data_IF_593751851833
#
_entry.id   IF_593751851833
#
_cell.length_a   1.000
_cell.length_b   1.000
_cell.length_c   1.000
_cell.angle_alpha   90.00
_cell.angle_beta   90.00
_cell.angle_gamma   90.00
#
_symmetry.space_group_name_H-M   'P 1'
#
loop_
_entity.id
_entity.type
_entity.pdbx_description
1 polymer ?
#
# COMPACT_ATOMS: atom_id res chain seq x y z
N UNK A 1 5.92 -3.84 9.09
CA UNK A 1 6.77 -5.18 9.37
C UNK A 1 6.67 -6.25 8.28
N UNK A 2 5.69 -6.75 7.75
CA UNK A 2 5.47 -8.15 7.71
C UNK A 2 6.86 -8.06 6.28
N UNK A 3 6.75 -7.11 5.51
CA UNK A 3 7.79 -7.12 4.20
C UNK A 3 9.63 -6.90 4.81
N UNK A 4 9.55 -6.38 6.15
CA UNK A 4 10.98 -6.38 6.57
C UNK A 4 11.73 -7.70 7.44
N UNK A 5 10.59 -8.41 7.63
CA UNK A 5 10.39 -10.03 8.56
C UNK A 5 10.52 -11.18 7.07
N UNK A 6 10.61 -10.74 5.86
CA UNK A 6 10.69 -11.76 4.88
C UNK A 6 9.31 -12.18 4.98
N UNK A 7 7.66 -11.85 5.15
CA UNK A 7 6.86 -12.36 5.71
C UNK A 7 6.04 -12.35 3.68
N UNK A 8 6.79 -11.09 2.70
CA UNK A 8 6.18 -11.15 1.63
C UNK A 8 6.83 -11.66 0.43
N UNK A 9 6.61 -12.36 -0.45
CA UNK A 9 7.18 -12.75 -1.61
C UNK A 9 7.50 -12.42 -2.55
N UNK A 10 8.56 -12.30 -3.13
CA UNK A 10 9.08 -11.69 -4.49
C UNK A 10 7.94 -11.59 -5.14
N UNK A 11 7.89 -10.27 -5.61
CA UNK A 11 6.87 -9.97 -6.63
C UNK A 11 7.64 -9.76 -7.92
N UNK A 12 7.24 -10.68 -8.79
CA UNK A 12 7.83 -10.72 -10.29
C UNK A 12 6.72 -9.64 -11.31
N UNK A 13 7.42 -9.19 -12.45
CA UNK A 13 6.81 -9.02 -13.73
C UNK A 13 6.09 -7.59 -13.04
N UNK A 14 5.89 -6.54 -12.01
CA UNK A 14 5.03 -5.59 -11.72
C UNK A 14 5.86 -4.65 -11.52
N UNK A 15 6.50 -4.53 -11.88
CA UNK A 15 7.48 -3.26 -12.25
C UNK A 15 7.02 -1.80 -12.00
N UNK A 16 6.43 -1.92 -13.35
CA UNK A 16 6.20 -0.47 -13.87
C UNK A 16 4.95 -0.10 -13.07
N UNK A 17 3.88 -1.50 -12.37
CA UNK A 17 2.83 -0.64 -11.68
C UNK A 17 3.46 0.02 -10.16
N UNK A 18 4.32 -0.77 -9.40
CA UNK A 18 4.67 0.07 -8.60
C UNK A 18 5.77 1.19 -8.69
N UNK A 19 6.50 1.17 -9.55
CA UNK A 19 7.04 2.63 -10.27
C UNK A 19 6.32 3.63 -10.10
N UNK A 20 4.97 3.21 -11.26
CA UNK A 20 3.93 4.14 -11.42
C UNK A 20 3.24 4.72 -10.01
N UNK A 21 2.92 3.49 -8.96
CA UNK A 21 2.78 3.82 -7.52
C UNK A 21 3.42 4.86 -6.97
N UNK A 22 5.10 4.94 -6.55
CA UNK A 22 5.71 5.68 -6.60
C UNK A 22 6.04 6.75 -6.56
N UNK A 23 5.73 6.98 -8.15
CA UNK A 23 5.95 8.78 -8.91
C UNK A 23 4.53 9.01 -8.46
N UNK A 24 3.28 8.42 -8.45
CA UNK A 24 2.16 9.18 -7.74
C UNK A 24 2.29 9.84 -6.32
N UNK A 25 2.56 8.56 -5.85
CA UNK A 25 2.96 9.37 -4.01
C UNK A 25 4.00 10.43 -3.56
N UNK A 26 4.42 10.48 -4.78
CA UNK A 26 5.82 11.75 -4.91
C UNK A 26 5.07 13.10 -5.50
N UNK A 27 3.86 13.10 -5.99
CA UNK A 27 3.37 14.19 -6.58
C UNK A 27 2.84 15.21 -5.59
N UNK A 28 2.98 16.56 -5.94
CA UNK A 28 2.56 17.90 -5.01
C UNK A 28 1.21 17.90 -5.03
N UNK A 29 0.34 17.34 -5.60
CA UNK A 29 -1.55 16.90 -5.64
C UNK A 29 -1.97 15.58 -5.99
N UNK A 30 -2.86 15.24 -5.65
CA UNK A 30 -3.63 13.83 -6.35
C UNK A 30 -2.16 12.59 -6.02
N UNK A 31 -1.65 12.64 -4.86
CA UNK A 31 -0.44 11.78 -4.65
C UNK A 31 -1.35 10.54 -4.03
N UNK A 32 -2.41 10.45 -4.48
CA UNK A 32 -3.35 9.10 -4.25
C UNK A 32 -3.43 8.21 -4.80
N UNK A 33 -2.80 7.21 -4.90
CA UNK A 33 -2.74 5.82 -5.95
C UNK A 33 -3.78 4.70 -5.89
N UNK A 34 -4.64 4.90 -6.76
CA UNK A 34 -5.81 4.00 -7.07
C UNK A 34 -5.79 2.73 -8.12
N UNK A 35 -5.49 1.30 -7.58
CA UNK A 35 -5.46 0.48 -8.87
C UNK A 35 -6.85 0.00 -8.84
N UNK A 36 -7.07 0.02 -10.37
CA UNK A 36 -8.02 0.03 -10.58
C UNK A 36 -8.17 -1.57 -11.98
N UNK A 37 -9.15 -2.35 -11.79
CA UNK A 37 -9.00 -3.76 -12.83
C UNK A 37 -9.58 -4.99 -12.31
N UNK A 38 -9.91 -5.85 -12.83
CA UNK A 38 -10.84 -6.75 -12.70
C UNK A 38 -10.25 -7.82 -11.07
N UNK A 39 -11.11 -8.44 -10.26
CA UNK A 39 -10.94 -9.05 -9.32
C UNK A 39 -9.42 -9.97 -9.60
N UNK A 40 -8.84 -10.27 -8.48
CA UNK A 40 -7.90 -11.37 -9.11
C UNK A 40 -6.35 -11.22 -9.59
N UNK A 41 -6.60 -9.93 -10.52
CA UNK A 41 -5.37 -9.40 -11.34
C UNK A 41 -4.02 -9.37 -10.56
N UNK A 42 -4.00 -9.61 -9.28
CA UNK A 42 -3.04 -9.01 -8.07
C UNK A 42 -3.08 -7.87 -8.14
N UNK A 43 -3.81 -7.22 -7.74
CA UNK A 43 -3.44 -5.30 -7.33
C UNK A 43 -2.94 -5.50 -5.80
N UNK A 44 -3.04 -6.72 -4.73
CA UNK A 44 -2.32 -6.64 -3.59
C UNK A 44 -0.64 -6.64 -3.87
N UNK A 45 -0.51 -7.67 -5.11
CA UNK A 45 1.00 -8.09 -4.83
C UNK A 45 1.36 -6.88 -6.09
N UNK A 46 0.88 -5.96 -6.06
CA UNK A 46 1.67 -4.52 -6.33
C UNK A 46 1.94 -4.06 -4.97
N UNK A 47 1.15 -3.47 -4.51
CA UNK A 47 0.99 -3.21 -3.02
C UNK A 47 2.16 -3.84 -2.17
N UNK A 48 2.11 -4.80 -1.80
CA UNK A 48 3.11 -5.84 -1.11
C UNK A 48 4.83 -5.59 -2.19
N UNK A 49 4.51 -5.63 -3.32
CA UNK A 49 6.11 -5.33 -3.93
C UNK A 49 6.44 -3.42 -3.74
N UNK A 50 5.57 -2.69 -3.60
CA UNK A 50 5.72 -0.93 -2.72
C UNK A 50 6.45 -1.49 -1.37
N UNK A 51 5.47 -2.24 -0.37
CA UNK A 51 6.39 -2.88 0.68
C UNK A 51 7.61 -3.26 0.73
N UNK A 52 8.37 -3.93 0.16
CA UNK A 52 9.58 -4.87 -0.34
C UNK A 52 10.22 -3.63 -0.60
N UNK A 53 10.17 -2.99 -1.28
CA UNK A 53 11.06 -1.58 -2.07
C UNK A 53 11.19 -0.46 -1.35
N UNK A 54 10.02 -0.50 0.24
CA UNK A 54 10.39 0.61 1.04
C UNK A 54 11.08 -0.49 1.95
N UNK A 55 10.88 -1.55 2.62
CA UNK A 55 11.56 -2.15 3.29
C UNK A 55 12.84 -2.27 2.73
N UNK A 56 13.47 -2.63 1.86
CA UNK A 56 14.83 -2.84 1.12
C UNK A 56 15.58 -1.47 0.49
N UNK A 57 14.77 -0.24 1.08
CA UNK A 57 15.04 0.77 0.82
C UNK A 57 14.98 1.86 -0.77
N UNK A 58 14.78 1.14 -1.29
CA UNK A 58 14.92 1.27 -2.86
C UNK A 58 13.87 2.16 -3.34
N UNK A 59 13.89 3.51 -2.79
CA UNK A 59 12.74 4.11 -2.95
C UNK A 59 13.40 5.56 -2.88
N UNK A 60 12.91 6.48 -3.21
CA UNK A 60 13.01 8.10 -3.23
C UNK A 60 13.06 8.21 -1.91
N UNK A 61 13.83 9.31 -0.92
CA UNK A 61 14.84 9.78 0.30
C UNK A 61 12.95 10.03 0.70
N UNK A 62 12.26 10.87 0.22
CA UNK A 62 10.95 11.03 1.06
C UNK A 62 9.50 9.69 1.60
N UNK A 63 10.26 8.79 0.61
CA UNK A 63 9.66 7.09 0.87
C UNK A 63 10.45 6.45 1.96
N UNK A 64 11.71 6.64 2.05
CA UNK A 64 12.59 5.88 3.07
C UNK A 64 11.84 5.96 4.60
N UNK A 65 11.95 4.83 5.70
CA UNK A 65 11.54 4.59 6.64
C UNK A 65 10.16 5.06 6.75
N UNK A 66 9.35 5.25 5.69
CA UNK A 66 7.90 5.41 6.29
C UNK A 66 7.23 3.65 6.31
N UNK A 67 6.15 3.64 7.16
CA UNK A 67 4.99 2.65 7.54
C UNK A 67 3.51 2.29 6.18
N UNK A 68 3.80 1.31 5.76
CA UNK A 68 2.48 1.44 5.07
C UNK A 68 1.69 0.37 5.98
N UNK A 69 0.70 0.84 6.02
CA UNK A 69 -0.60 0.27 7.03
C UNK A 69 -1.81 -0.16 6.16
N UNK A 70 -2.11 -1.23 6.25
CA UNK A 70 -3.78 -1.46 5.71
C UNK A 70 -5.00 -1.72 6.88
N UNK A 71 -6.08 -0.41 5.85
CA UNK A 71 -6.84 -0.51 7.09
C UNK A 71 -8.20 -1.58 6.35
N UNK A 72 -8.27 -2.33 7.81
CA UNK A 72 -9.19 -3.19 7.66
C UNK A 72 -10.79 -2.76 8.06
N UNK A 73 -11.32 -2.30 7.12
CA UNK A 73 -13.06 -1.83 6.75
C UNK A 73 -13.94 -2.79 7.54
N UNK A 74 -14.31 -4.14 8.02
CA UNK A 74 -14.71 -5.03 9.02
C UNK A 74 -13.79 -5.16 9.92
N UNK A 75 -12.87 -4.78 10.41
CA UNK A 75 -12.75 -4.84 11.43
C UNK A 75 -13.08 -3.19 12.33
N UNK A 76 -13.05 -2.03 11.92
CA UNK A 76 -13.67 -1.00 11.55
C UNK A 76 -14.55 -0.81 11.81
N UNK A 77 -15.77 -1.53 11.03
CA UNK A 77 -16.99 -1.40 11.54
C UNK A 77 -18.01 -2.35 12.76
N UNK A 78 -17.51 -3.80 12.90
CA UNK A 78 -17.00 -4.59 13.62
C UNK A 78 -17.27 -3.08 14.91
N UNK A 79 -16.23 -2.48 15.60
CA UNK A 79 -15.78 -1.34 16.68
C UNK A 79 -17.05 -0.48 16.28
N UNK A 80 -17.78 -0.45 15.42
CA UNK A 80 -18.70 0.97 15.78
C UNK A 80 -20.14 0.97 15.72
N UNK A 81 -20.38 0.60 16.94
CA UNK A 81 -21.85 0.17 17.11
C UNK A 81 -23.28 1.75 16.64
N UNK A 82 -22.51 2.76 17.17
CA UNK A 82 -23.78 3.56 17.05
C UNK A 82 -23.01 4.12 15.80
N UNK A 83 -24.37 4.95 15.14
CA UNK A 83 -23.94 6.09 14.76
C UNK A 83 -23.60 6.93 14.75
N UNK A 84 -22.02 7.61 13.99
CA UNK A 84 -21.25 8.71 14.42
C UNK A 84 -19.50 7.96 14.90
N UNK A 85 -19.57 6.74 15.31
CA UNK A 85 -18.56 6.48 16.20
C UNK A 85 -17.45 5.59 14.97
N UNK A 86 -17.99 5.78 13.40
CA UNK A 86 -16.57 5.45 12.31
C UNK A 86 -16.24 6.82 11.99
N UNK A 87 -16.48 8.08 12.65
CA UNK A 87 -16.32 9.23 11.89
C UNK A 87 -15.34 9.92 12.68
N UNK A 88 -15.96 9.74 13.96
CA UNK A 88 -14.75 10.48 15.16
C UNK A 88 -13.67 10.32 15.73
#
# INVERSE_FOLDING_TARGET
>A
EKAKKGGIDPVIGREYEIRLMLDILMRRRQNNPILTGEPGVGKTAVVEGLALKIAQGLVPNALKNVHLHVLDMGLLQAGASVKGEFEN
#
